data_IF_486958143241
#
_entry.id   IF_486958143241
#
_cell.length_a   1.000
_cell.length_b   1.000
_cell.length_c   1.000
_cell.angle_alpha   90.00
_cell.angle_beta   90.00
_cell.angle_gamma   90.00
#
_symmetry.space_group_name_H-M   'P 1'
#
loop_
_entity.id
_entity.type
_entity.pdbx_description
1 polymer ?
#
# COMPACT_ATOMS: atom_id res chain seq x y z
N UNK A 1 22.40 17.34 26.83
CA UNK A 1 22.21 16.73 25.59
C UNK A 1 20.59 16.82 26.09
N UNK A 2 19.35 17.32 25.36
CA UNK A 2 18.12 17.04 25.55
C UNK A 2 17.92 16.16 24.20
N UNK A 3 17.44 15.33 25.34
CA UNK A 3 16.65 14.00 24.55
C UNK A 3 16.04 14.53 23.24
N UNK A 4 15.60 14.38 22.19
CA UNK A 4 14.80 14.73 21.18
C UNK A 4 13.79 13.94 21.52
N UNK A 5 12.58 15.13 22.08
CA UNK A 5 10.93 14.07 21.68
C UNK A 5 10.94 13.22 21.00
N UNK A 6 9.85 12.29 21.15
CA UNK A 6 9.70 11.21 20.38
C UNK A 6 8.52 11.87 19.00
N UNK A 7 9.16 12.51 18.05
CA UNK A 7 8.71 12.84 17.26
C UNK A 7 7.20 12.00 16.42
N UNK A 8 5.90 12.35 16.71
CA UNK A 8 4.43 11.47 16.59
C UNK A 8 4.76 10.87 15.33
N UNK A 9 5.15 9.68 15.50
CA UNK A 9 5.05 8.69 14.45
C UNK A 9 3.34 8.60 13.92
N UNK A 10 3.40 9.38 12.50
CA UNK A 10 1.92 9.63 11.66
C UNK A 10 2.11 7.75 11.54
N UNK A 11 0.49 7.25 11.94
CA UNK A 11 0.25 6.00 11.12
C UNK A 11 -0.91 6.25 10.38
N UNK A 12 -1.00 5.65 9.43
CA UNK A 12 -2.82 5.28 8.91
C UNK A 12 -2.64 3.86 8.37
N UNK A 13 -4.23 3.86 8.72
CA UNK A 13 -4.39 2.75 8.46
C UNK A 13 -5.49 2.77 7.64
N UNK A 14 -5.40 1.83 6.58
CA UNK A 14 -6.51 1.71 5.23
C UNK A 14 -6.99 -0.24 5.17
N UNK A 15 -7.95 -0.05 4.95
CA UNK A 15 -8.30 -1.73 4.33
C UNK A 15 -8.52 -1.38 2.44
N UNK A 16 -7.40 -2.48 1.98
CA UNK A 16 -7.92 -2.69 0.19
C UNK A 16 -8.30 -3.93 0.01
N UNK A 17 -8.78 -4.07 -1.04
CA UNK A 17 -8.65 -5.10 -2.63
C UNK A 17 -7.23 -5.09 -2.71
N UNK A 18 -6.62 -5.98 -2.98
CA UNK A 18 -5.33 -6.42 -3.38
C UNK A 18 -5.26 -7.77 -4.21
N UNK A 19 -4.37 -7.88 -4.89
CA UNK A 19 -4.17 -9.11 -6.35
C UNK A 19 -3.03 -9.21 -6.07
N UNK A 20 -3.05 -11.03 -5.67
CA UNK A 20 -2.23 -11.44 -5.34
C UNK A 20 -1.45 -11.63 -7.23
N UNK A 21 -0.12 -12.42 -7.08
CA UNK A 21 0.55 -12.63 -8.85
C UNK A 21 0.09 -13.42 -9.60
N UNK A 22 -1.00 -14.36 -8.60
CA UNK A 22 -1.90 -15.64 -9.60
C UNK A 22 -2.79 -15.02 -9.82
N UNK A 23 -3.22 -14.04 -9.91
CA UNK A 23 -4.24 -13.05 -10.13
C UNK A 23 -5.39 -12.70 -9.12
N UNK A 24 -5.23 -13.89 -7.67
CA UNK A 24 -6.61 -13.84 -7.10
C UNK A 24 -6.45 -12.40 -6.52
N UNK A 25 -7.61 -12.46 -6.07
CA UNK A 25 -8.03 -10.87 -4.73
C UNK A 25 -7.86 -11.09 -3.73
N UNK A 26 -7.91 -10.89 -2.34
CA UNK A 26 -8.01 -10.82 -1.33
C UNK A 26 -8.20 -9.69 -0.79
N UNK A 27 -8.29 -9.39 0.75
CA UNK A 27 -8.62 -7.97 1.29
C UNK A 27 -7.81 -8.25 2.21
N UNK A 28 -6.94 -6.40 2.12
CA UNK A 28 -5.81 -6.91 3.03
C UNK A 28 -6.24 -5.42 4.11
N UNK A 29 -5.48 -5.81 4.96
CA UNK A 29 -5.43 -4.52 5.66
C UNK A 29 -3.93 -4.15 6.02
N UNK A 30 -3.70 -2.94 5.32
CA UNK A 30 -2.45 -1.84 5.33
C UNK A 30 -2.25 -1.36 6.15
N UNK A 31 -1.52 -1.24 7.51
CA UNK A 31 -0.96 -0.27 8.21
C UNK A 31 0.24 0.85 7.91
N UNK A 32 0.32 1.83 7.73
CA UNK A 32 1.62 2.64 6.92
C UNK A 32 2.42 3.26 8.10
N UNK A 33 3.23 3.52 8.09
CA UNK A 33 3.82 4.54 9.36
C UNK A 33 5.06 5.45 8.66
N UNK A 34 5.53 6.83 8.77
CA UNK A 34 6.39 7.69 8.18
C UNK A 34 7.58 7.31 9.27
N UNK A 35 8.55 7.01 8.91
CA UNK A 35 10.00 7.50 9.40
C UNK A 35 10.79 8.11 8.83
N UNK A 36 11.74 9.17 9.24
CA UNK A 36 12.85 9.62 9.69
C UNK A 36 14.16 8.65 9.50
N UNK A 37 15.01 8.47 8.38
CA UNK A 37 16.58 7.62 8.55
C UNK A 37 17.20 8.50 9.97
N UNK A 38 17.71 7.90 11.01
CA UNK A 38 18.24 8.74 12.03
C UNK A 38 19.54 9.57 11.64
N UNK A 39 20.52 8.84 10.57
CA UNK A 39 21.49 9.83 10.15
C UNK A 39 21.90 10.03 8.82
N UNK A 40 20.85 9.83 8.05
CA UNK A 40 20.31 10.58 6.58
C UNK A 40 19.72 11.80 6.62
N UNK A 41 18.48 11.51 7.24
CA UNK A 41 17.30 12.65 7.44
C UNK A 41 16.42 12.40 6.33
N UNK A 42 16.19 11.30 5.25
CA UNK A 42 15.27 11.11 4.16
C UNK A 42 13.73 9.82 5.21
N UNK A 43 12.85 10.71 4.73
CA UNK A 43 11.24 9.99 5.49
C UNK A 43 11.73 8.86 4.42
N UNK A 44 11.06 7.53 5.03
CA UNK A 44 11.01 6.65 4.78
C UNK A 44 9.01 5.59 5.29
N UNK A 45 8.29 5.11 4.83
CA UNK A 45 7.13 4.50 4.75
C UNK A 45 7.56 2.83 4.68
N UNK A 46 7.25 2.60 6.37
CA UNK A 46 7.08 1.20 6.45
C UNK A 46 5.71 0.75 6.11
N UNK A 47 5.38 -0.53 5.85
CA UNK A 47 4.04 -0.80 5.47
C UNK A 47 3.92 -2.24 6.28
N UNK A 48 2.66 -2.70 7.23
CA UNK A 48 2.38 -3.63 7.75
C UNK A 48 1.65 -3.81 6.62
N UNK A 49 1.40 -4.99 5.98
CA UNK A 49 0.42 -5.99 4.82
C UNK A 49 -0.35 -7.12 6.20
N UNK A 50 -1.72 -7.30 5.84
CA UNK A 50 -1.98 -8.19 6.60
C UNK A 50 -3.29 -9.06 5.61
N UNK A 51 -3.01 -9.96 5.50
CA UNK A 51 -4.59 -10.87 4.87
C UNK A 51 -5.60 -11.27 6.03
N UNK A 52 -6.62 -10.41 5.70
CA UNK A 52 -7.66 -10.69 5.97
C UNK A 52 -8.79 -11.00 5.33
N UNK A 53 -8.64 -11.64 4.73
CA UNK A 53 -10.08 -12.30 3.72
C UNK A 53 -11.09 -13.05 4.42
N UNK A 54 -10.44 -14.01 5.32
CA UNK A 54 -11.32 -14.76 5.94
C UNK A 54 -12.10 -13.49 7.40
N UNK A 55 -11.17 -13.08 7.76
CA UNK A 55 -12.44 -11.89 8.83
C UNK A 55 -13.37 -10.96 7.84
N UNK A 56 -12.99 -10.49 6.58
CA UNK A 56 -13.45 -9.93 5.81
C UNK A 56 -13.36 -10.35 4.54
N UNK A 57 -14.44 -10.77 3.60
CA UNK A 57 -14.60 -11.17 2.38
C UNK A 57 -14.05 -10.21 1.08
N UNK A 58 -13.58 -9.80 0.35
CA UNK A 58 -13.57 -9.56 -1.00
C UNK A 58 -15.01 -9.08 -1.49
N UNK A 59 -15.79 -10.23 -1.67
CA UNK A 59 -17.51 -9.92 -1.86
C UNK A 59 -18.18 -8.71 -1.45
N UNK A 60 -17.61 -8.67 0.25
CA UNK A 60 -18.07 -7.16 1.18
C UNK A 60 -17.23 -6.18 0.34
N UNK A 61 -16.44 -5.91 0.57
CA UNK A 61 -15.84 -4.05 -0.34
C UNK A 61 -16.21 -4.37 -1.51
N UNK A 62 -16.27 -5.14 -3.01
CA UNK A 62 -17.36 -4.70 -3.67
C UNK A 62 -18.46 -4.30 -3.70
N UNK A 63 -19.49 -4.88 -2.75
CA UNK A 63 -20.40 -4.53 -2.64
C UNK A 63 -20.92 -2.88 -2.62
N UNK A 64 -19.71 -3.17 -1.04
CA UNK A 64 -19.73 -1.92 -1.09
C UNK A 64 -19.45 -0.68 -1.65
N UNK A 65 -18.47 -1.11 -2.71
CA UNK A 65 -17.81 -0.23 -3.50
C UNK A 65 -18.67 -0.02 -4.42
N UNK A 66 -19.53 -0.78 -5.24
CA UNK A 66 -20.53 -0.73 -6.19
C UNK A 66 -21.81 0.25 -5.53
N UNK A 67 -22.68 0.00 -4.06
CA UNK A 67 -23.58 0.34 -3.85
C UNK A 67 -22.64 2.25 -3.96
N UNK A 68 -21.39 2.65 -3.45
CA UNK A 68 -21.08 4.40 -3.43
C UNK A 68 -21.08 4.54 -4.33
N UNK A 69 -20.86 3.62 -5.48
CA UNK A 69 -20.39 4.18 -7.01
C UNK A 69 -21.86 4.93 -7.25
N UNK A 70 -22.59 3.67 -7.17
CA UNK A 70 -24.10 3.89 -7.84
C UNK A 70 -24.80 5.25 -6.64
N UNK A 71 -24.11 5.56 -5.63
CA UNK A 71 -24.76 6.90 -4.89
C UNK A 71 -24.21 8.21 -5.41
N UNK A 72 -23.10 8.00 -6.29
CA UNK A 72 -22.39 8.72 -6.91
C UNK A 72 -20.58 9.15 -6.61
N UNK A 73 -20.24 8.08 -5.24
CA UNK A 73 -19.26 8.25 -4.97
C UNK A 73 -18.04 8.77 -5.94
N UNK A 74 -16.88 9.39 -6.04
CA UNK A 74 -16.15 9.51 -6.83
C UNK A 74 -14.78 8.26 -6.75
N UNK A 75 -14.69 8.23 -7.86
CA UNK A 75 -13.48 7.23 -8.06
C UNK A 75 -12.44 7.44 -6.92
N UNK A 76 -12.02 8.68 -6.36
CA UNK A 76 -10.99 8.79 -5.31
C UNK A 76 -11.44 8.32 -4.10
N UNK A 77 -12.83 8.62 -3.81
CA UNK A 77 -13.30 8.54 -2.58
C UNK A 77 -14.01 6.69 -2.34
N UNK A 78 -13.34 5.97 -3.58
CA UNK A 78 -13.45 4.61 -3.61
C UNK A 78 -12.11 4.01 -3.81
N UNK A 79 -10.94 4.85 -4.38
CA UNK A 79 -9.76 4.17 -4.51
C UNK A 79 -8.98 4.74 -2.76
N UNK A 80 -9.57 5.66 -2.15
CA UNK A 80 -9.31 5.90 -0.69
C UNK A 80 -9.34 4.76 0.08
N UNK A 81 -10.62 3.84 -0.60
CA UNK A 81 -11.21 2.84 0.12
C UNK A 81 -10.71 0.90 -0.32
N UNK A 82 -10.20 1.14 -1.20
CA UNK A 82 -9.72 0.27 -1.70
C UNK A 82 -8.57 0.19 -2.96
N UNK A 83 -7.40 -0.04 -2.90
CA UNK A 83 -6.83 -0.44 -3.82
C UNK A 83 -5.37 -0.06 -4.02
N UNK A 84 -4.53 -1.11 -3.05
CA UNK A 84 -3.13 -1.00 -3.16
C UNK A 84 -2.39 -2.08 -3.68
N UNK A 85 -1.94 -1.71 -4.90
CA UNK A 85 -1.45 -3.05 -5.82
C UNK A 85 0.34 -3.06 -5.30
N UNK A 86 0.08 -4.18 -4.66
CA UNK A 86 2.13 -4.43 -3.86
C UNK A 86 2.60 -5.30 -5.04
N UNK A 87 2.11 -5.44 -5.74
CA UNK A 87 2.59 -6.17 -6.58
C UNK A 87 3.50 -6.56 -8.03
N UNK A 88 3.65 -4.98 -8.58
CA UNK A 88 3.60 -4.05 -9.87
C UNK A 88 5.58 -3.89 -10.21
N UNK A 89 6.23 -3.61 -9.49
CA UNK A 89 7.83 -2.82 -9.21
C UNK A 89 8.83 -3.50 -8.60
N UNK A 90 8.89 -4.92 -9.58
CA UNK A 90 10.28 -5.61 -9.21
C UNK A 90 10.32 -6.39 -10.45
N UNK A 91 10.25 -5.73 -11.85
CA UNK A 91 11.58 -6.16 -13.10
C UNK A 91 10.70 -5.05 -14.03
N UNK A 92 11.94 -3.78 -14.76
CA UNK A 92 12.45 -3.52 -15.37
C UNK A 92 13.40 -2.58 -15.29
N UNK A 93 14.24 -2.43 -14.36
CA UNK A 93 15.94 -1.53 -14.60
C UNK A 93 17.17 -2.37 -14.63
N UNK A 94 17.19 -3.94 -15.22
CA UNK A 94 18.69 -3.79 -15.60
C UNK A 94 19.05 -4.56 -16.58
N UNK A 95 18.28 -3.82 -17.97
CA UNK A 95 18.32 -4.51 -19.42
C UNK A 95 19.17 -3.27 -19.98
N UNK A 96 20.14 -2.89 -19.63
CA UNK A 96 20.91 -2.03 -20.61
C UNK A 96 21.96 -1.68 -20.48
N UNK A 97 22.95 -2.81 -20.86
CA UNK A 97 23.94 -3.20 -21.49
C UNK A 97 24.86 -2.43 -20.74
N UNK A 98 26.13 -2.86 -19.80
CA UNK A 98 27.14 -2.83 -19.82
C UNK A 98 28.15 -3.78 -20.51
N UNK A 99 27.81 -3.71 -21.97
CA UNK A 99 28.86 -4.37 -22.86
C UNK A 99 30.12 -3.69 -22.63
N UNK A 100 31.44 -4.06 -21.96
CA UNK A 100 32.93 -4.02 -21.95
C UNK A 100 33.13 -4.87 -22.81
N UNK A 101 33.98 -4.36 -24.11
CA UNK A 101 35.37 -4.82 -24.83
C UNK A 101 35.60 -4.66 -26.37
N UNK A 102 36.70 -3.02 -26.21
CA UNK A 102 37.88 -3.26 -26.82
C UNK A 102 38.39 -2.14 -26.51
#
# INVERSE_FOLDING_TARGET
>A
ANPSEPTASRSASMLALARRSSGELFTCELTLWVRQHPSMGWNYVVGLHRDITQEVPVAHLLTIAAELSSQGASAEELAAAVGVDLGSERTERNSGVLNGTN
#
